data_IF_890834347641
#
_entry.id   IF_890834347641
#
_cell.length_a   1.000
_cell.length_b   1.000
_cell.length_c   1.000
_cell.angle_alpha   90.00
_cell.angle_beta   90.00
_cell.angle_gamma   90.00
#
_symmetry.space_group_name_H-M   'P 1'
#
loop_
_entity.id
_entity.type
_entity.pdbx_description
1 polymer ?
#
# COMPACT_ATOMS: atom_id res chain seq x y z
N UNK A 1 3.05 12.41 13.65
CA UNK A 1 4.45 11.35 12.95
C UNK A 1 4.83 10.80 13.41
N UNK A 2 4.59 9.67 14.66
CA UNK A 2 4.61 8.97 15.21
C UNK A 2 4.07 7.15 14.44
N UNK A 3 2.43 7.72 14.00
CA UNK A 3 1.65 6.69 13.57
C UNK A 3 2.03 6.58 11.96
N UNK A 4 2.35 7.47 11.17
CA UNK A 4 2.78 7.10 9.40
C UNK A 4 4.45 6.03 9.97
N UNK A 5 5.17 6.26 10.60
CA UNK A 5 6.07 5.87 10.89
C UNK A 5 6.11 4.43 11.19
N UNK A 6 5.15 3.79 12.43
CA UNK A 6 4.66 2.54 12.13
C UNK A 6 4.10 1.87 11.21
N UNK A 7 3.18 2.96 10.58
CA UNK A 7 2.62 1.98 9.38
C UNK A 7 3.55 2.14 8.10
N UNK A 8 4.71 2.91 7.87
CA UNK A 8 5.66 2.38 6.85
C UNK A 8 6.78 1.02 7.45
N UNK A 9 7.36 0.87 8.72
CA UNK A 9 7.74 -0.46 9.58
C UNK A 9 6.95 -1.62 8.97
N UNK A 10 5.28 -1.38 9.18
CA UNK A 10 4.52 -2.88 9.11
C UNK A 10 4.28 -3.01 7.79
N UNK A 11 4.43 -2.27 6.90
CA UNK A 11 4.71 -2.69 5.37
C UNK A 11 5.65 -2.79 4.74
N UNK A 12 7.46 -2.60 5.23
CA UNK A 12 8.20 -3.18 4.88
C UNK A 12 8.36 -4.82 5.13
N UNK A 13 8.09 -4.98 6.75
CA UNK A 13 8.08 -5.97 7.50
C UNK A 13 7.28 -7.27 6.49
N UNK A 14 5.90 -6.49 5.85
CA UNK A 14 5.06 -7.52 5.77
C UNK A 14 5.65 -8.15 3.79
N UNK A 15 6.51 -6.88 2.95
CA UNK A 15 6.91 -6.86 2.20
C UNK A 15 8.19 -7.97 2.44
N UNK A 16 9.21 -7.82 2.80
CA UNK A 16 10.35 -9.04 3.46
C UNK A 16 9.66 -10.58 3.71
N UNK A 17 8.40 -10.39 4.55
CA UNK A 17 8.38 -11.70 4.55
C UNK A 17 7.36 -12.38 3.30
N UNK A 18 7.02 -11.64 2.49
CA UNK A 18 6.13 -12.11 1.50
C UNK A 18 7.14 -12.20 0.54
N UNK A 19 7.86 -11.83 -0.18
CA UNK A 19 9.07 -12.09 -0.70
C UNK A 19 9.75 -13.44 -0.12
N UNK A 20 10.47 -13.16 0.78
CA UNK A 20 10.68 -14.45 1.76
C UNK A 20 10.17 -15.88 1.77
N UNK A 21 8.89 -16.21 1.74
CA UNK A 21 8.22 -16.40 1.18
C UNK A 21 7.64 -16.95 0.12
N UNK A 22 8.04 -16.23 -1.03
CA UNK A 22 7.98 -16.66 -2.19
C UNK A 22 9.13 -17.56 -2.93
N UNK A 23 10.34 -16.93 -2.60
CA UNK A 23 11.71 -17.47 -2.91
C UNK A 23 12.04 -18.75 -1.84
N UNK A 24 11.27 -18.93 -0.87
CA UNK A 24 11.71 -20.01 0.03
C UNK A 24 10.49 -21.35 -0.65
N UNK A 25 9.25 -20.66 -1.24
CA UNK A 25 8.40 -22.04 -2.12
C UNK A 25 9.14 -22.48 -3.33
N UNK A 26 9.57 -21.29 -4.12
CA UNK A 26 10.31 -21.82 -5.33
C UNK A 26 11.80 -22.54 -5.13
N UNK A 27 12.35 -22.21 -4.30
CA UNK A 27 13.45 -23.32 -3.77
C UNK A 27 12.99 -24.40 -3.42
N UNK A 28 12.48 -24.83 -3.11
CA UNK A 28 11.35 -25.82 -2.07
C UNK A 28 11.13 -26.54 -3.50
N UNK A 29 10.25 -26.15 -4.63
CA UNK A 29 10.05 -26.49 -5.63
C UNK A 29 10.92 -27.20 -6.44
N UNK A 30 12.42 -26.50 -6.64
CA UNK A 30 13.75 -26.98 -7.15
C UNK A 30 14.20 -27.99 -6.52
N UNK A 31 14.49 -27.99 -5.61
CA UNK A 31 14.75 -28.88 -4.65
C UNK A 31 14.25 -30.18 -4.54
N UNK A 32 13.08 -30.13 -4.29
CA UNK A 32 11.97 -31.92 -5.24
C UNK A 32 11.98 -31.93 -6.50
N UNK A 33 12.10 -31.16 -7.37
CA UNK A 33 12.01 -31.49 -9.06
C UNK A 33 13.63 -31.85 -9.14
N UNK A 34 14.92 -31.32 -8.60
CA UNK A 34 16.07 -31.48 -8.51
C UNK A 34 16.55 -33.39 -7.74
N UNK A 35 15.51 -33.56 -6.49
CA UNK A 35 16.01 -34.65 -5.36
C UNK A 35 15.97 -35.90 -6.23
N UNK A 36 17.34 -36.75 -6.56
CA UNK A 36 17.20 -37.88 -6.91
C UNK A 36 16.97 -39.14 -6.51
N UNK A 37 15.94 -39.32 -7.54
CA UNK A 37 15.28 -41.28 -7.14
C UNK A 37 16.32 -42.02 -7.01
N UNK A 38 15.55 -42.28 -5.17
CA UNK A 38 16.41 -43.14 -4.36
C UNK A 38 16.40 -44.73 -4.83
N UNK A 39 16.96 -45.49 -5.05
CA UNK A 39 17.32 -46.91 -5.05
C UNK A 39 16.26 -47.51 -4.40
N UNK A 40 15.20 -48.59 -4.91
CA UNK A 40 13.88 -49.30 -4.61
C UNK A 40 12.82 -48.05 -4.06
N UNK A 41 12.51 -46.68 -4.61
CA UNK A 41 11.53 -45.84 -4.45
C UNK A 41 10.13 -46.41 -4.82
N UNK A 42 9.30 -46.67 -3.72
CA UNK A 42 7.80 -47.41 -3.69
C UNK A 42 7.06 -46.21 -4.57
N UNK A 43 6.13 -46.41 -4.73
CA UNK A 43 4.75 -45.68 -5.22
C UNK A 43 4.07 -44.65 -4.86
N UNK A 44 4.57 -45.13 -3.09
CA UNK A 44 4.08 -44.26 -2.01
C UNK A 44 4.77 -43.02 -1.60
N UNK A 45 6.20 -43.73 -2.35
CA UNK A 45 7.42 -42.51 -2.02
C UNK A 45 6.87 -41.11 -3.43
N UNK A 46 6.92 -41.62 -4.62
CA UNK A 46 6.31 -41.24 -5.58
C UNK A 46 5.05 -40.09 -4.91
N UNK A 47 4.20 -40.28 -4.91
CA UNK A 47 2.60 -40.19 -4.83
C UNK A 47 3.08 -38.94 -3.91
N UNK A 48 3.59 -39.25 -2.51
CA UNK A 48 3.90 -38.31 -1.18
C UNK A 48 4.71 -37.10 -1.89
N UNK A 49 5.96 -37.40 -2.50
CA UNK A 49 6.53 -36.20 -3.82
C UNK A 49 5.98 -35.28 -4.37
N UNK A 50 5.00 -36.16 -5.59
CA UNK A 50 4.16 -35.55 -6.37
C UNK A 50 3.08 -34.58 -5.58
N UNK A 51 2.56 -34.91 -4.03
CA UNK A 51 1.63 -33.97 -3.81
C UNK A 51 2.62 -32.79 -3.07
N UNK A 52 3.80 -33.47 -2.64
CA UNK A 52 4.61 -32.13 -2.31
C UNK A 52 4.71 -31.02 -3.14
N UNK A 53 4.93 -31.63 -4.27
CA UNK A 53 5.19 -30.49 -5.46
C UNK A 53 3.80 -29.36 -5.52
N UNK A 54 2.64 -30.37 -5.61
CA UNK A 54 1.20 -29.20 -5.90
C UNK A 54 1.03 -28.28 -4.36
N UNK A 55 1.58 -28.52 -3.49
CA UNK A 55 1.13 -28.12 -2.13
C UNK A 55 2.31 -27.20 -2.35
N UNK A 56 3.68 -26.96 -2.60
CA UNK A 56 4.58 -26.00 -2.86
C UNK A 56 4.00 -25.08 -4.21
N UNK A 57 3.89 -25.24 -5.13
CA UNK A 57 3.09 -25.00 -6.19
C UNK A 57 2.21 -24.04 -5.68
N UNK A 58 1.48 -24.31 -5.19
CA UNK A 58 -0.32 -23.49 -4.70
C UNK A 58 0.43 -22.65 -3.42
N UNK A 59 1.49 -22.61 -2.46
CA UNK A 59 1.87 -21.76 -1.65
C UNK A 59 2.70 -20.86 -2.02
N UNK A 60 3.46 -21.39 -3.89
CA UNK A 60 3.74 -20.15 -4.10
C UNK A 60 2.58 -18.98 -5.00
N UNK A 61 1.86 -19.60 -5.92
CA UNK A 61 0.65 -18.50 -6.35
C UNK A 61 0.75 -17.66 -5.13
N UNK A 62 0.06 -18.18 -4.23
CA UNK A 62 -0.44 -17.97 -2.55
C UNK A 62 0.18 -16.22 -2.38
N UNK A 63 1.77 -16.85 -2.16
CA UNK A 63 2.71 -15.74 -2.05
C UNK A 63 2.89 -14.62 -3.29
N UNK A 64 2.68 -15.26 -4.47
CA UNK A 64 2.20 -14.40 -5.46
C UNK A 64 1.20 -13.01 -5.11
N UNK A 65 0.03 -13.76 -4.52
CA UNK A 65 -1.20 -12.87 -4.89
C UNK A 65 -1.32 -12.02 -3.12
N UNK A 66 -0.35 -12.78 -2.71
CA UNK A 66 -0.27 -11.52 -1.28
C UNK A 66 0.82 -10.23 -1.38
N UNK A 67 1.57 -10.21 -2.50
CA UNK A 67 2.36 -9.57 -3.19
C UNK A 67 1.81 -8.71 -4.11
N UNK A 68 0.97 -9.40 -4.52
CA UNK A 68 0.35 -8.20 -5.50
C UNK A 68 -1.13 -7.60 -4.99
N UNK A 69 -1.65 -8.03 -3.52
CA UNK A 69 -2.75 -7.52 -3.07
C UNK A 69 -1.35 -6.16 -1.71
N UNK A 70 -0.36 -6.26 -1.67
CA UNK A 70 0.42 -5.15 -0.86
C UNK A 70 1.10 -4.31 -1.95
N UNK A 71 0.97 -4.46 -3.36
CA UNK A 71 1.19 -3.42 -4.17
C UNK A 71 -0.59 -3.29 -4.28
N UNK A 72 -1.23 -3.40 -4.65
CA UNK A 72 -2.66 -2.59 -4.33
C UNK A 72 -2.86 -1.93 -3.22
N UNK A 73 -2.71 -2.15 -2.06
CA UNK A 73 -2.27 -1.30 -0.99
C UNK A 73 -1.58 -0.21 -0.87
N UNK A 74 -0.63 0.14 -1.21
CA UNK A 74 0.24 0.72 -1.52
C UNK A 74 -0.33 1.85 -2.34
N UNK A 75 -0.42 1.39 -3.76
CA UNK A 75 -1.46 2.24 -4.88
C UNK A 75 -2.26 2.95 -3.74
N UNK A 76 -3.22 1.87 -3.36
CA UNK A 76 -4.40 2.83 -2.70
C UNK A 76 -3.96 3.70 -1.62
N UNK A 77 -3.03 3.70 -1.10
CA UNK A 77 -2.32 4.74 0.16
C UNK A 77 -1.78 6.16 -0.57
N UNK A 78 -1.10 5.45 -1.91
CA UNK A 78 -0.63 6.62 -2.86
C UNK A 78 -1.71 7.73 -3.32
N UNK A 79 -2.77 7.17 -4.16
CA UNK A 79 -3.71 7.59 -4.60
C UNK A 79 -5.00 8.29 -3.75
N UNK A 80 -5.27 7.69 -2.30
CA UNK A 80 -6.07 7.94 -1.99
C UNK A 80 -5.83 8.26 -0.27
N UNK A 81 -4.86 8.44 0.10
CA UNK A 81 -4.10 8.55 1.31
C UNK A 81 -3.99 7.49 2.24
N UNK A 82 -4.33 7.50 3.36
CA UNK A 82 -4.94 6.20 4.65
C UNK A 82 -6.10 6.59 4.34
N UNK A 83 -7.14 6.02 4.77
CA UNK A 83 -8.38 5.97 5.05
C UNK A 83 -8.97 7.00 5.93
N UNK A 84 -9.22 8.36 5.10
CA UNK A 84 -9.48 10.06 5.40
C UNK A 84 -11.07 9.58 6.01
N UNK A 85 -11.39 9.62 7.69
CA UNK A 85 -12.92 9.97 7.98
C UNK A 85 -13.38 10.51 6.83
N UNK A 86 -14.83 10.86 6.55
CA UNK A 86 -15.35 11.33 6.26
C UNK A 86 -15.35 12.93 6.66
N UNK A 87 -14.70 13.59 5.56
CA UNK A 87 -14.68 15.09 6.28
C UNK A 87 -12.88 15.24 6.23
N UNK A 88 -12.09 14.25 6.24
CA UNK A 88 -10.67 14.10 6.65
C UNK A 88 -9.90 14.42 4.97
N UNK A 89 -9.17 15.52 4.68
CA UNK A 89 -8.87 15.79 3.45
C UNK A 89 -9.31 17.26 2.96
N UNK A 90 -10.42 18.14 3.12
CA UNK A 90 -10.32 19.21 2.99
C UNK A 90 -9.40 20.43 3.37
N UNK A 91 -8.68 21.55 2.91
CA UNK A 91 -7.85 22.19 3.42
C UNK A 91 -8.85 23.22 3.96
N UNK A 92 -10.48 23.04 4.75
CA UNK A 92 -11.69 22.91 4.83
C UNK A 92 -11.12 24.33 5.93
N UNK A 93 -10.61 23.70 7.46
CA UNK A 93 -10.34 25.16 8.50
C UNK A 93 -9.18 26.03 7.95
N UNK A 94 -8.77 25.56 6.64
CA UNK A 94 -7.89 27.33 6.61
C UNK A 94 -8.09 27.87 5.40
N UNK A 95 -8.62 27.34 4.75
CA UNK A 95 -9.46 27.81 3.53
C UNK A 95 -11.00 29.29 3.76
N UNK A 96 -11.44 28.30 5.24
CA UNK A 96 -12.40 29.16 5.49
C UNK A 96 -11.95 30.56 6.52
N UNK A 97 -11.03 29.99 7.10
CA UNK A 97 -10.32 31.41 7.82
C UNK A 97 -9.02 32.26 6.71
N UNK A 98 -8.79 31.80 5.26
CA UNK A 98 -8.27 32.36 3.90
C UNK A 98 -9.41 33.44 3.53
N UNK A 99 -10.88 32.74 3.47
CA UNK A 99 -11.79 33.42 2.78
C UNK A 99 -12.27 34.62 3.97
N UNK A 100 -12.60 34.57 5.16
CA UNK A 100 -12.96 35.32 6.08
C UNK A 100 -11.59 36.93 5.68
N UNK A 101 -10.36 36.61 5.82
CA UNK A 101 -8.97 37.20 5.43
C UNK A 101 -9.44 37.82 3.94
N UNK A 102 -9.65 36.90 3.27
CA UNK A 102 -9.66 37.81 2.02
C UNK A 102 -11.31 38.86 1.74
N UNK A 103 -12.40 38.75 2.04
CA UNK A 103 -13.28 38.96 2.77
C UNK A 103 -13.21 40.45 3.91
N UNK A 104 -12.29 40.46 4.55
CA UNK A 104 -12.21 41.82 5.53
C UNK A 104 -11.08 42.58 4.50
N UNK A 105 -10.44 42.69 3.57
CA UNK A 105 -9.40 43.01 2.73
C UNK A 105 -10.32 43.57 1.85
N UNK A 106 -10.69 43.36 0.92
CA UNK A 106 -11.82 43.64 0.27
C UNK A 106 -12.98 44.67 0.63
N UNK A 107 -13.52 44.27 2.02
CA UNK A 107 -14.22 45.50 2.26
C UNK A 107 -13.62 46.65 2.88
N UNK A 108 -12.05 46.47 3.08
CA UNK A 108 -11.35 47.44 3.66
C UNK A 108 -10.72 48.49 1.83
N UNK A 109 -10.51 47.64 0.92
CA UNK A 109 -10.55 48.53 -0.42
C UNK A 109 -11.77 49.28 -0.95
N UNK A 110 -13.05 48.57 -0.32
CA UNK A 110 -13.85 49.05 -0.78
C UNK A 110 -14.18 50.56 -0.27
N UNK A 111 -14.27 51.03 1.14
CA UNK A 111 -14.35 51.74 1.70
C UNK A 111 -13.16 53.04 1.69
N UNK A 112 -12.17 52.25 1.33
CA UNK A 112 -10.58 53.54 0.84
C UNK A 112 -11.24 53.78 -0.33
N UNK A 113 -11.81 53.36 -1.47
CA UNK A 113 -12.47 53.64 -2.66
C UNK A 113 -13.74 54.42 -2.69
N UNK A 114 -14.51 54.20 -1.71
CA UNK A 114 -15.85 55.28 -1.51
C UNK A 114 -15.57 56.23 -0.72
N UNK A 115 -14.50 56.43 0.24
CA UNK A 115 -13.89 57.66 0.92
C UNK A 115 -12.88 58.66 -0.51
N UNK A 116 -12.89 58.53 -1.64
CA UNK A 116 -12.23 58.67 -2.50
C UNK A 116 -13.41 59.31 -3.83
N UNK A 117 -13.92 60.39 -3.97
CA UNK A 117 -15.02 60.38 -4.80
C UNK A 117 -14.06 60.81 -6.54
N UNK A 118 -14.83 60.67 -7.51
CA UNK A 118 -14.12 60.73 -8.57
C UNK A 118 -13.56 62.19 -8.49
N UNK A 119 -12.65 62.43 -9.18
CA UNK A 119 -12.17 63.59 -9.58
C UNK A 119 -12.50 64.00 -10.85
N UNK A 120 -13.04 64.96 -10.50
CA UNK A 120 -13.83 66.35 -11.92
C UNK A 120 -12.68 66.36 -13.01
#
# INVERSE_FOLDING_TARGET
MEGAQRTTTSLVDREERTVAALLTRFKALVTLAAEPIQDGATKEVAAAHGLQMEVEGSALVRATEDLLQLTRELKELWLFGPLRGIKEGEGEGQMDVDSQKVGELVEAVLKKAGEHPPAT
#
